data_IF_977262910731
#
_entry.id   IF_977262910731
#
_cell.length_a   1.000
_cell.length_b   1.000
_cell.length_c   1.000
_cell.angle_alpha   90.00
_cell.angle_beta   90.00
_cell.angle_gamma   90.00
#
_symmetry.space_group_name_H-M   'P 1'
#
loop_
_entity.id
_entity.type
_entity.pdbx_description
1 polymer ?
#
# COMPACT_ATOMS: atom_id res chain seq x y z
N UNK A 1 -12.58 5.04 9.62
CA UNK A 1 -10.98 4.70 9.02
C UNK A 1 -10.88 3.25 10.12
N UNK A 2 -10.50 2.18 9.90
CA UNK A 2 -10.06 0.79 10.00
C UNK A 2 -8.22 0.95 10.22
N UNK A 3 -7.70 0.99 11.38
CA UNK A 3 -6.43 0.56 11.77
C UNK A 3 -6.26 -0.98 11.56
N UNK A 4 -5.45 -1.26 11.07
CA UNK A 4 -5.29 -2.79 11.46
C UNK A 4 -3.82 -2.88 11.24
N UNK A 5 -3.29 -3.33 12.58
CA UNK A 5 -1.89 -3.00 13.14
C UNK A 5 -1.77 -5.04 12.85
N UNK A 6 -0.71 -5.04 11.68
CA UNK A 6 -0.51 -6.67 11.52
C UNK A 6 1.42 -7.10 11.54
N UNK A 7 1.21 -8.27 11.89
CA UNK A 7 2.97 -8.64 11.94
C UNK A 7 3.36 -9.16 10.83
N UNK A 8 4.66 -9.66 10.99
CA UNK A 8 5.32 -10.07 9.47
C UNK A 8 4.58 -11.24 8.60
N UNK A 9 3.59 -12.12 9.85
CA UNK A 9 3.68 -12.87 9.30
C UNK A 9 1.50 -12.34 8.56
N UNK A 10 1.33 -11.13 8.79
CA UNK A 10 0.11 -10.99 8.39
C UNK A 10 -1.32 -11.17 9.24
N UNK A 11 -0.82 -11.20 10.39
CA UNK A 11 -1.89 -11.63 10.94
C UNK A 11 -2.06 -10.00 12.57
N UNK A 12 -3.38 -10.01 12.52
CA UNK A 12 -3.73 -8.76 13.22
C UNK A 12 -3.94 -9.13 14.22
N UNK A 13 -2.66 -8.09 14.67
CA UNK A 13 -1.91 -8.28 16.21
C UNK A 13 -2.74 -6.64 17.14
N UNK A 14 -3.73 -5.95 16.11
CA UNK A 14 -4.14 -4.86 16.83
C UNK A 14 -5.32 -4.28 15.85
N UNK A 15 -6.43 -3.72 15.93
CA UNK A 15 -7.63 -3.35 15.53
C UNK A 15 -8.11 -1.65 16.14
N UNK A 16 -8.45 -0.85 15.28
CA UNK A 16 -9.01 0.36 16.30
C UNK A 16 -9.40 0.81 15.11
N UNK A 17 -10.84 1.32 15.36
CA UNK A 17 -12.10 2.05 14.52
C UNK A 17 -11.70 3.17 14.91
N UNK A 18 -11.15 4.32 13.92
CA UNK A 18 -10.89 5.42 13.88
C UNK A 18 -11.72 6.55 13.39
N UNK A 19 -12.23 7.45 13.90
CA UNK A 19 -12.94 8.32 12.88
C UNK A 19 -12.12 9.22 11.34
N UNK A 20 -12.42 8.83 10.26
CA UNK A 20 -12.18 8.91 8.97
C UNK A 20 -11.11 10.44 8.83
N UNK A 21 -11.28 11.40 9.78
CA UNK A 21 -10.63 12.58 9.34
C UNK A 21 -10.16 12.79 10.56
N UNK A 22 -10.32 11.98 11.91
CA UNK A 22 -9.49 12.91 12.77
C UNK A 22 -8.02 12.33 13.02
N UNK A 23 -7.13 13.36 12.50
CA UNK A 23 -5.74 12.95 13.11
C UNK A 23 -5.35 12.93 14.76
N UNK A 24 -6.04 13.44 15.33
CA UNK A 24 -6.00 13.56 16.75
C UNK A 24 -6.24 12.01 17.45
N UNK A 25 -7.42 11.59 17.15
CA UNK A 25 -7.55 9.89 17.57
C UNK A 25 -6.28 8.84 17.12
N UNK A 26 -5.87 9.25 15.68
CA UNK A 26 -5.18 8.09 14.95
C UNK A 26 -4.10 8.63 15.37
N UNK A 27 -3.43 9.99 15.99
CA UNK A 27 -2.32 9.94 16.24
C UNK A 27 -2.10 9.32 17.80
N UNK A 28 -3.02 9.58 18.72
CA UNK A 28 -3.43 8.65 20.41
C UNK A 28 -2.79 7.21 20.02
N UNK A 29 -3.62 6.41 19.10
CA UNK A 29 -3.48 5.47 18.91
C UNK A 29 -1.83 4.70 18.39
N UNK A 30 -1.20 5.59 17.46
CA UNK A 30 -0.12 5.41 17.25
C UNK A 30 1.13 5.69 18.48
N UNK A 31 0.58 6.81 19.20
CA UNK A 31 2.02 7.16 20.56
C UNK A 31 1.43 5.74 21.71
N UNK A 32 0.14 5.12 21.77
CA UNK A 32 -0.38 4.13 22.57
C UNK A 32 0.61 2.51 22.40
N UNK A 33 0.65 2.37 20.90
CA UNK A 33 1.12 1.16 20.76
C UNK A 33 2.78 1.57 20.17
N UNK A 34 3.41 2.67 20.39
CA UNK A 34 4.61 2.88 19.97
C UNK A 34 5.88 2.21 20.40
N UNK A 35 5.38 1.36 21.35
CA UNK A 35 6.61 0.60 21.97
C UNK A 35 6.87 -0.82 21.70
N UNK A 36 5.19 -1.02 20.96
CA UNK A 36 5.53 -2.34 20.15
C UNK A 36 6.31 -2.51 19.19
N UNK A 37 6.33 -1.13 18.67
CA UNK A 37 7.58 -0.83 17.45
C UNK A 37 8.95 -0.59 17.91
N UNK A 38 9.53 -1.54 18.66
CA UNK A 38 10.69 -1.53 19.13
C UNK A 38 11.96 -1.54 17.87
N UNK A 39 12.34 -0.49 17.96
CA UNK A 39 12.77 0.57 16.67
C UNK A 39 14.93 -0.27 16.66
N UNK A 40 15.01 -1.19 18.34
CA UNK A 40 16.13 -1.58 18.16
C UNK A 40 16.31 -3.15 17.84
N UNK A 41 17.45 -3.10 16.92
CA UNK A 41 17.92 -4.22 16.12
C UNK A 41 17.46 -4.61 14.95
N UNK A 42 18.13 -4.30 13.48
CA UNK A 42 18.56 -5.17 12.66
C UNK A 42 17.36 -6.44 11.88
N UNK A 43 16.66 -5.87 11.25
CA UNK A 43 15.97 -6.08 9.78
C UNK A 43 14.54 -6.50 9.82
N UNK A 44 13.77 -5.81 10.33
CA UNK A 44 12.16 -6.00 10.43
C UNK A 44 12.13 -4.22 9.82
N UNK A 45 12.22 -4.21 8.22
CA UNK A 45 11.40 -2.65 8.27
C UNK A 45 10.10 -2.82 8.50
N UNK A 46 9.34 -2.20 9.91
CA UNK A 46 8.18 -1.86 10.13
C UNK A 46 7.60 -0.65 8.98
N UNK A 47 6.47 -0.87 8.57
CA UNK A 47 5.91 -0.02 7.87
C UNK A 47 4.19 0.12 7.45
N UNK A 48 3.88 1.60 7.71
CA UNK A 48 2.37 2.13 7.70
C UNK A 48 1.86 2.03 6.77
N UNK A 49 0.61 0.81 6.32
CA UNK A 49 -0.15 0.91 4.81
C UNK A 49 -1.34 1.59 5.14
N UNK A 50 -1.29 2.66 4.41
CA UNK A 50 -2.93 3.41 3.86
C UNK A 50 -3.44 3.24 3.20
N UNK A 51 -4.61 3.84 2.77
CA UNK A 51 -5.47 4.42 1.62
C UNK A 51 -5.10 5.50 1.39
N UNK A 52 -4.33 6.76 1.86
CA UNK A 52 -3.78 8.28 1.35
C UNK A 52 -2.53 7.79 2.34
N UNK A 53 -1.43 7.43 1.85
CA UNK A 53 0.08 7.57 2.68
C UNK A 53 0.41 9.17 2.97
N UNK A 54 -0.20 9.78 1.83
CA UNK A 54 0.42 11.90 2.12
C UNK A 54 -0.32 11.81 2.86
N UNK A 55 -1.76 11.43 3.45
CA UNK A 55 -2.68 12.40 4.45
C UNK A 55 -1.79 12.26 5.64
N UNK A 56 -1.95 10.53 5.65
CA UNK A 56 -0.73 10.39 7.16
C UNK A 56 0.20 10.47 7.68
N UNK A 57 0.89 10.36 6.33
CA UNK A 57 2.41 11.13 6.41
C UNK A 57 3.05 12.11 7.62
N UNK A 58 2.79 13.12 7.50
CA UNK A 58 3.27 14.28 8.55
C UNK A 58 2.99 13.63 10.04
N UNK A 59 1.52 13.04 10.01
CA UNK A 59 1.34 12.37 11.42
C UNK A 59 2.25 11.14 12.21
N UNK A 60 2.43 10.36 11.09
CA UNK A 60 3.41 9.22 11.50
C UNK A 60 4.13 9.67 11.53
N UNK A 61 5.16 10.66 10.82
CA UNK A 61 6.47 10.87 11.19
C UNK A 61 6.60 12.30 12.32
N UNK A 62 5.62 12.66 12.68
CA UNK A 62 5.57 13.05 14.34
C UNK A 62 5.51 11.91 15.37
N UNK A 63 5.32 11.16 15.08
CA UNK A 63 4.99 10.39 16.06
C UNK A 63 6.37 9.42 16.42
N UNK A 64 6.85 8.48 15.15
CA UNK A 64 7.86 7.77 14.87
C UNK A 64 9.11 9.07 14.44
N UNK A 65 9.15 10.27 14.25
CA UNK A 65 10.62 10.56 14.14
C UNK A 65 11.34 10.51 12.75
N UNK A 66 10.65 9.45 11.69
CA UNK A 66 10.92 9.11 10.60
C UNK A 66 11.24 8.11 10.53
N UNK A 67 11.44 7.06 11.98
CA UNK A 67 11.25 5.77 11.94
C UNK A 67 10.61 4.35 11.13
N UNK A 68 9.84 4.98 10.76
CA UNK A 68 9.06 4.30 9.96
C UNK A 68 8.70 4.77 8.72
N UNK A 69 8.49 3.73 7.76
CA UNK A 69 7.84 4.59 6.55
C UNK A 69 6.09 4.21 5.83
N UNK A 70 5.60 4.94 5.18
CA UNK A 70 4.31 5.06 5.07
C UNK A 70 4.02 4.95 3.62
N UNK A 71 3.64 3.98 3.09
CA UNK A 71 3.03 3.19 1.78
C UNK A 71 2.06 3.40 1.83
N UNK A 72 1.63 3.45 0.35
CA UNK A 72 0.03 3.21 -0.35
C UNK A 72 -0.34 2.01 -0.33
N UNK A 73 -1.56 1.83 0.15
CA UNK A 73 -2.31 0.06 -0.25
C UNK A 73 -2.07 -0.28 -1.20
N UNK A 74 -2.00 -1.11 -1.44
CA UNK A 74 -2.52 -2.32 -3.06
C UNK A 74 -3.32 -2.22 -3.95
N UNK A 75 -4.44 -1.85 -3.28
CA UNK A 75 -5.81 -1.37 -4.05
C UNK A 75 -5.94 -0.15 -4.95
N UNK A 76 -5.45 0.67 -3.68
CA UNK A 76 -5.31 2.57 -4.16
C UNK A 76 -4.60 2.07 -5.36
N UNK A 77 -3.13 1.77 -5.13
CA UNK A 77 -1.92 1.99 -6.21
C UNK A 77 -2.32 1.29 -7.74
N UNK A 78 -3.40 -0.02 -7.57
CA UNK A 78 -4.00 -0.48 -8.90
C UNK A 78 -5.14 0.47 -9.38
N UNK A 79 -5.53 1.14 -8.70
CA UNK A 79 -6.75 1.90 -8.65
C UNK A 79 -6.67 2.74 -9.64
N UNK A 80 -5.16 3.50 -9.23
CA UNK A 80 -4.33 4.45 -9.61
C UNK A 80 -4.10 4.37 -11.06
N UNK A 81 -3.14 3.29 -11.65
CA UNK A 81 -2.92 2.73 -12.64
C UNK A 81 -3.71 2.79 -13.63
N UNK A 82 -4.89 2.00 -13.05
CA UNK A 82 -5.95 1.76 -14.01
C UNK A 82 -6.65 2.72 -14.41
N UNK A 83 -6.56 4.05 -13.83
CA UNK A 83 -6.84 5.82 -14.03
C UNK A 83 -6.62 5.64 -14.97
N UNK A 84 -5.24 5.42 -15.40
CA UNK A 84 -4.13 6.25 -16.18
C UNK A 84 -4.70 5.32 -17.70
N UNK A 85 -5.28 4.28 -17.80
CA UNK A 85 -5.56 3.48 -19.30
C UNK A 85 -7.19 4.15 -19.72
N UNK A 86 -7.45 4.26 -20.91
CA UNK A 86 -8.70 4.84 -21.86
C UNK A 86 -8.99 3.61 -21.82
N UNK A 87 -9.18 2.84 -22.18
CA UNK A 87 -10.18 1.69 -22.72
C UNK A 87 -10.27 1.02 -21.52
N UNK A 88 -12.21 0.68 -21.34
CA UNK A 88 -12.37 -0.24 -20.03
C UNK A 88 -11.59 -1.70 -20.11
N UNK A 89 -11.72 -2.07 -21.25
CA UNK A 89 -11.97 -3.71 -21.14
C UNK A 89 -9.48 -3.98 -20.82
N UNK A 90 -8.91 -3.10 -20.93
CA UNK A 90 -7.53 -2.77 -20.93
C UNK A 90 -7.46 -2.20 -19.36
N UNK A 91 -8.38 -1.56 -18.58
CA UNK A 91 -8.76 -0.98 -17.12
C UNK A 91 -8.88 -2.75 -16.76
N UNK A 92 -9.66 -3.28 -16.72
CA UNK A 92 -10.34 -4.75 -16.08
C UNK A 92 -9.10 -5.65 -16.01
N UNK A 93 -8.26 -5.98 -17.03
CA UNK A 93 -7.66 -6.75 -17.13
C UNK A 93 -6.50 -6.24 -16.53
N UNK A 94 -5.98 -5.35 -16.53
CA UNK A 94 -4.59 -4.39 -15.82
C UNK A 94 -4.84 -4.90 -14.22
N UNK A 95 -6.12 -3.90 -13.86
CA UNK A 95 -6.25 -4.71 -12.25
C UNK A 95 -6.44 -5.81 -11.92
N UNK A 96 -6.96 -6.56 -12.37
CA UNK A 96 -7.05 -8.56 -12.52
C UNK A 96 -5.25 -9.00 -12.11
N UNK A 97 -4.60 -8.07 -13.67
CA UNK A 97 -2.94 -9.31 -13.26
C UNK A 97 -2.27 -8.06 -12.49
N UNK A 98 -2.57 -7.17 -12.12
CA UNK A 98 -1.98 -6.07 -10.69
C UNK A 98 -2.09 -6.86 -9.47
N UNK A 99 -3.50 -7.63 -9.76
CA UNK A 99 -4.04 -8.59 -8.49
C UNK A 99 -3.43 -9.63 -7.95
N UNK A 100 -3.67 -10.47 -9.41
CA UNK A 100 -2.92 -11.93 -9.71
C UNK A 100 -1.49 -11.56 -9.67
N UNK A 101 -0.79 -10.58 -9.79
CA UNK A 101 0.88 -10.44 -9.09
C UNK A 101 1.35 -10.49 -7.60
N UNK A 102 0.29 -10.33 -7.22
CA UNK A 102 0.55 -10.60 -5.53
C UNK A 102 0.12 -11.32 -4.42
N UNK A 103 -0.46 -12.43 -5.19
CA UNK A 103 -0.57 -14.19 -4.94
C UNK A 103 -0.29 -15.03 -5.90
N UNK A 104 0.35 -16.05 -5.17
CA UNK A 104 0.36 -17.45 -6.04
C UNK A 104 -0.83 -18.15 -6.14
N UNK A 105 -0.58 -19.39 -6.77
CA UNK A 105 -2.42 -19.78 -7.44
C UNK A 105 -2.46 -20.62 -6.12
N UNK A 106 -1.75 -20.65 -4.99
CA UNK A 106 -2.39 -21.30 -4.16
C UNK A 106 -2.64 -20.17 -3.01
N UNK A 107 -3.17 -18.78 -3.29
CA UNK A 107 -3.50 -17.83 -2.87
C UNK A 107 -2.58 -16.99 -1.50
N UNK A 108 -1.22 -17.83 -1.49
CA UNK A 108 -0.07 -17.51 -1.23
C UNK A 108 0.32 -16.01 -1.35
N UNK A 109 0.94 -15.14 -0.70
CA UNK A 109 2.15 -13.91 -1.13
C UNK A 109 2.88 -14.55 -1.66
N UNK A 110 3.16 -14.38 -2.94
CA UNK A 110 4.40 -13.98 -3.62
C UNK A 110 5.46 -13.71 -3.16
N UNK A 111 6.47 -13.91 -3.53
CA UNK A 111 8.05 -13.39 -2.95
C UNK A 111 7.93 -11.78 -3.45
N UNK A 112 8.57 -11.25 -3.10
CA UNK A 112 9.54 -9.80 -3.36
C UNK A 112 9.89 -9.68 -4.80
N UNK A 113 10.14 -10.94 -5.21
CA UNK A 113 10.95 -10.75 -6.66
C UNK A 113 10.02 -10.82 -7.34
N UNK A 114 9.63 -12.08 -7.42
CA UNK A 114 8.96 -12.62 -8.35
C UNK A 114 7.55 -11.26 -8.67
N UNK A 115 6.88 -11.06 -7.47
CA UNK A 115 5.45 -9.90 -7.07
C UNK A 115 6.21 -8.51 -8.28
N UNK A 116 7.37 -8.43 -7.95
CA UNK A 116 8.01 -6.82 -9.13
C UNK A 116 8.33 -6.91 -10.42
N UNK A 117 8.12 -8.64 -10.26
CA UNK A 117 8.36 -8.93 -11.84
C UNK A 117 7.07 -9.62 -12.47
N UNK A 118 6.03 -9.62 -11.79
CA UNK A 118 4.77 -9.88 -12.46
C UNK A 118 3.97 -8.22 -12.30
N UNK A 119 4.40 -7.48 -11.58
CA UNK A 119 3.63 -6.19 -11.70
C UNK A 119 4.47 -5.37 -12.93
N UNK A 120 5.38 -5.83 -13.03
CA UNK A 120 6.33 -4.75 -14.38
C UNK A 120 5.77 -5.68 -15.31
N UNK A 121 5.52 -7.03 -15.89
CA UNK A 121 4.80 -7.80 -16.96
C UNK A 121 3.41 -7.20 -17.00
N UNK A 122 2.33 -7.08 -16.09
CA UNK A 122 1.27 -6.15 -16.25
C UNK A 122 1.17 -4.66 -16.84
N UNK A 123 1.87 -4.00 -16.08
CA UNK A 123 2.18 -2.78 -16.55
C UNK A 123 2.91 -3.12 -17.66
N UNK A 124 3.81 -3.49 -18.16
CA UNK A 124 4.25 -3.44 -19.67
C UNK A 124 3.40 -3.76 -20.72
N UNK A 125 2.23 -4.58 -20.05
CA UNK A 125 0.86 -5.24 -21.18
C UNK A 125 0.35 -4.06 -21.68
N UNK A 126 -0.03 -3.02 -21.06
CA UNK A 126 -0.57 -1.61 -21.26
C UNK A 126 0.27 -1.15 -22.65
N UNK A 127 -0.49 -0.71 -23.75
CA UNK A 127 -0.09 -0.50 -24.71
C UNK A 127 -0.07 1.30 -24.70
N UNK A 128 1.01 1.73 -24.87
CA UNK A 128 1.11 3.42 -24.98
C UNK A 128 -0.01 4.22 -25.30
N UNK A 129 -0.69 3.52 -26.39
CA UNK A 129 -1.77 4.07 -26.94
C UNK A 129 -3.08 4.23 -26.30
N UNK A 130 -3.25 3.51 -25.55
CA UNK A 130 -4.38 3.08 -24.45
C UNK A 130 -3.94 3.87 -23.19
N UNK A 131 -3.31 4.58 -22.88
CA UNK A 131 -2.68 5.02 -21.55
C UNK A 131 -3.33 6.86 -22.27
N UNK A 132 -4.02 7.14 -20.99
CA UNK A 132 -4.71 9.04 -20.72
C UNK A 132 -3.48 9.81 -20.68
N UNK A 133 -2.23 9.69 -21.17
CA UNK A 133 -1.60 10.71 -21.35
C UNK A 133 -1.64 11.95 -21.97
N UNK A 134 -1.90 13.01 -22.12
CA UNK A 134 -1.73 14.19 -22.74
C UNK A 134 0.08 14.22 -23.18
N UNK A 135 0.62 13.88 -24.26
CA UNK A 135 2.42 13.92 -24.39
C UNK A 135 1.72 15.43 -23.67
N UNK A 136 3.46 15.24 -22.83
CA UNK A 136 3.82 16.53 -22.36
C UNK A 136 4.78 16.56 -22.87
N UNK A 137 5.08 17.17 -23.75
CA UNK A 137 5.99 17.93 -24.54
C UNK A 137 7.04 18.60 -23.58
#
# INVERSE_FOLDING_TARGET
MLLLLQNEIGQIVGRRLTRSENNVETRELLEHVKSAFSVETDSNMCVIISDNANSVHSMVNGVYRSALSVHQDFFHVAQRFAEKVKDKGTKQRLVKQLHEALYTVDERLCVPSEMAARVQEAVSSVSPKDINCSDRD
#
